data_IF_098409886410
#
_entry.id   IF_098409886410
#
_cell.length_a   1.000
_cell.length_b   1.000
_cell.length_c   1.000
_cell.angle_alpha   90.00
_cell.angle_beta   90.00
_cell.angle_gamma   90.00
#
_symmetry.space_group_name_H-M   'P 1'
#
loop_
_entity.id
_entity.type
_entity.pdbx_description
1 polymer ?
#
# COMPACT_ATOMS: atom_id res chain seq x y z
N UNK A 1 20.55 15.98 8.61
CA UNK A 1 19.99 14.99 10.00
C UNK A 1 20.74 13.17 9.85
N UNK A 2 21.26 12.77 10.98
CA UNK A 2 21.95 12.37 10.88
C UNK A 2 22.11 10.76 10.38
N UNK A 3 22.93 10.01 10.17
CA UNK A 3 23.64 8.82 10.00
C UNK A 3 22.70 7.79 10.54
N UNK A 4 22.67 8.09 12.68
CA UNK A 4 21.93 7.20 12.86
C UNK A 4 20.28 7.08 12.44
N UNK A 5 19.51 7.81 12.47
CA UNK A 5 18.22 8.21 11.84
C UNK A 5 17.85 6.93 10.73
N UNK A 6 18.70 6.34 9.67
CA UNK A 6 18.84 5.81 8.78
C UNK A 6 18.61 4.41 9.30
N UNK A 7 19.10 4.03 10.38
CA UNK A 7 18.86 2.36 11.04
C UNK A 7 17.48 2.18 11.73
N UNK A 8 16.94 3.31 12.28
CA UNK A 8 15.73 3.18 12.96
C UNK A 8 14.83 3.39 11.90
N UNK A 9 14.56 4.00 10.51
CA UNK A 9 13.49 3.88 9.79
C UNK A 9 13.28 2.78 8.98
N UNK A 10 14.43 1.85 8.29
CA UNK A 10 14.42 0.56 8.55
C UNK A 10 14.22 -0.32 9.47
N UNK A 11 14.15 -0.21 10.28
CA UNK A 11 13.20 -1.43 11.33
C UNK A 11 12.09 -0.84 11.51
N UNK A 12 11.52 0.89 11.17
CA UNK A 12 10.15 0.86 11.38
C UNK A 12 9.50 0.52 10.05
N UNK A 13 10.32 0.51 8.80
CA UNK A 13 9.34 -0.20 8.12
C UNK A 13 9.86 -1.78 7.83
N UNK A 14 10.56 -2.44 8.32
CA UNK A 14 10.67 -4.17 8.62
C UNK A 14 9.58 -4.24 9.52
N UNK A 15 9.23 -3.59 10.38
CA UNK A 15 8.02 -3.49 11.70
C UNK A 15 6.71 -3.56 10.49
N UNK A 16 6.36 -2.36 9.72
CA UNK A 16 5.52 -2.26 9.16
C UNK A 16 5.53 -3.35 7.91
N UNK A 17 5.77 -3.70 7.71
CA UNK A 17 6.15 -5.25 6.70
C UNK A 17 5.98 -6.16 7.15
N UNK A 18 6.14 -6.43 8.45
CA UNK A 18 5.92 -7.86 9.20
C UNK A 18 4.30 -7.61 9.38
N UNK A 19 4.03 -6.62 9.62
CA UNK A 19 2.44 -6.23 10.19
C UNK A 19 1.87 -6.41 9.14
N UNK A 20 1.91 -6.05 7.81
CA UNK A 20 1.38 -6.22 6.75
C UNK A 20 0.80 -7.81 6.49
N UNK A 21 2.33 -8.50 6.61
CA UNK A 21 2.56 -9.65 6.14
C UNK A 21 1.74 -10.69 7.04
N UNK A 22 1.17 -10.37 8.37
CA UNK A 22 0.45 -10.96 9.39
C UNK A 22 -0.98 -10.59 9.06
N UNK A 23 -1.50 -9.58 8.50
CA UNK A 23 -2.40 -9.27 8.48
C UNK A 23 -2.78 -9.93 7.25
N UNK A 24 -2.16 -9.98 5.82
CA UNK A 24 -3.11 -10.67 5.25
C UNK A 24 -2.78 -12.13 5.18
N UNK A 25 -1.34 -12.61 6.20
CA UNK A 25 -2.05 -14.36 6.29
C UNK A 25 -3.51 -14.24 7.47
N UNK A 26 -3.33 -13.50 8.58
CA UNK A 26 -5.12 -13.44 8.57
C UNK A 26 -5.69 -13.72 7.73
N UNK A 27 -6.08 -12.67 6.70
CA UNK A 27 -7.05 -12.72 5.88
C UNK A 27 -7.10 -13.83 5.45
N UNK A 28 -6.29 -14.28 4.69
CA UNK A 28 -5.99 -15.59 4.11
C UNK A 28 -6.68 -16.97 4.85
N UNK A 29 -6.34 -16.93 6.04
CA UNK A 29 -6.93 -17.69 7.09
C UNK A 29 -8.18 -17.94 7.14
N UNK A 30 -9.00 -16.57 7.66
CA UNK A 30 -10.02 -16.08 7.66
C UNK A 30 -10.97 -16.60 6.45
N UNK A 31 -10.65 -16.50 5.36
CA UNK A 31 -10.89 -16.51 4.07
C UNK A 31 -11.40 -18.06 3.67
N UNK A 32 -10.01 -18.79 4.22
CA UNK A 32 -10.23 -20.75 4.28
C UNK A 32 -10.96 -20.81 5.07
N UNK A 33 -11.13 -20.24 6.18
CA UNK A 33 -12.18 -20.83 7.66
C UNK A 33 -13.74 -20.47 7.12
N UNK A 34 -13.72 -19.04 6.23
CA UNK A 34 -15.33 -19.11 5.83
C UNK A 34 -15.50 -20.09 4.57
N UNK A 35 -14.56 -20.32 4.14
CA UNK A 35 -15.02 -21.17 2.67
C UNK A 35 -15.35 -22.77 3.38
N UNK A 36 -14.38 -23.38 4.40
CA UNK A 36 -14.55 -24.40 5.02
C UNK A 36 -15.93 -24.42 5.57
N UNK A 37 -16.58 -23.14 6.50
CA UNK A 37 -17.70 -22.82 6.91
C UNK A 37 -18.99 -22.88 6.20
N UNK A 38 -18.48 -22.44 5.13
CA UNK A 38 -19.65 -22.22 3.80
C UNK A 38 -19.82 -23.64 3.22
N UNK A 39 -19.16 -24.62 3.17
CA UNK A 39 -18.82 -25.92 2.56
C UNK A 39 -19.56 -26.71 3.53
N UNK A 40 -19.50 -26.84 4.75
CA UNK A 40 -19.97 -27.66 5.67
C UNK A 40 -21.22 -26.96 6.40
N UNK A 41 -22.04 -26.64 5.77
CA UNK A 41 -23.21 -24.95 6.00
C UNK A 41 -23.21 -25.01 7.47
N UNK A 42 -22.35 -25.10 8.13
CA UNK A 42 -21.72 -24.30 9.43
C UNK A 42 -22.21 -22.59 9.48
N UNK A 43 -22.95 -22.21 9.31
CA UNK A 43 -22.97 -20.54 9.47
C UNK A 43 -22.41 -19.42 10.26
N UNK A 44 -22.13 -20.37 11.26
CA UNK A 44 -21.57 -19.58 12.67
C UNK A 44 -19.77 -19.07 12.03
N UNK A 45 -19.53 -20.81 11.90
CA UNK A 45 -17.77 -20.51 11.14
C UNK A 45 -17.74 -19.70 10.01
N UNK A 46 -18.31 -19.70 9.08
CA UNK A 46 -18.81 -18.87 7.97
C UNK A 46 -18.36 -17.15 8.18
N UNK A 47 -19.63 -16.86 8.94
CA UNK A 47 -19.25 -15.30 9.59
C UNK A 47 -18.19 -15.17 10.74
N UNK A 48 -17.52 -16.24 11.31
CA UNK A 48 -16.01 -15.84 11.68
C UNK A 48 -15.27 -15.92 10.76
N UNK A 49 -15.00 -16.85 10.02
CA UNK A 49 -13.71 -16.67 8.97
C UNK A 49 -14.03 -15.43 8.17
N UNK A 50 -15.39 -15.13 7.89
CA UNK A 50 -15.41 -13.92 6.85
C UNK A 50 -15.27 -12.50 7.42
N UNK A 51 -15.31 -12.30 9.03
CA UNK A 51 -15.25 -11.24 9.59
C UNK A 51 -13.74 -10.74 9.63
N UNK A 52 -12.84 -12.37 10.36
CA UNK A 52 -11.43 -12.36 10.15
C UNK A 52 -10.89 -11.79 9.06
N UNK A 53 -11.99 -12.41 7.66
CA UNK A 53 -11.19 -12.05 6.53
C UNK A 53 -11.26 -10.68 6.25
N UNK A 54 -12.42 -10.21 6.38
CA UNK A 54 -12.77 -8.82 6.15
C UNK A 54 -11.86 -8.07 7.25
N UNK A 55 -11.47 -8.09 8.39
CA UNK A 55 -10.88 -6.99 9.09
C UNK A 55 -9.51 -6.85 8.40
N UNK A 56 -9.07 -8.46 8.61
CA UNK A 56 -7.54 -8.49 7.55
C UNK A 56 -7.67 -7.82 6.30
N UNK A 57 -8.24 -7.93 5.68
CA UNK A 57 -8.64 -6.96 4.22
C UNK A 57 -8.71 -5.53 4.75
N UNK A 58 -9.52 -5.02 5.49
CA UNK A 58 -9.93 -4.00 6.14
C UNK A 58 -8.29 -3.19 6.35
N UNK A 59 -7.54 -3.48 7.58
CA UNK A 59 -6.44 -3.30 7.89
C UNK A 59 -5.04 -3.41 6.92
N UNK A 60 -5.43 -4.15 6.16
CA UNK A 60 -4.20 -4.13 4.71
C UNK A 60 -4.34 -3.15 3.97
N UNK A 61 -5.53 -3.40 2.98
CA UNK A 61 -5.72 -1.86 2.26
C UNK A 61 -6.21 -0.53 2.70
N UNK A 62 -6.47 -0.62 3.90
CA UNK A 62 -6.52 0.78 4.50
C UNK A 62 -5.32 1.38 4.55
N UNK A 63 -4.62 0.21 5.22
CA UNK A 63 -2.84 1.22 5.66
C UNK A 63 -2.08 1.09 4.23
N UNK A 64 -2.10 0.30 3.19
CA UNK A 64 -1.49 0.27 2.03
C UNK A 64 -2.24 2.06 0.98
N UNK A 65 -3.34 2.38 1.23
CA UNK A 65 -3.91 3.34 0.92
C UNK A 65 -3.94 4.47 1.54
N UNK A 66 -3.76 4.51 2.79
CA UNK A 66 -3.11 5.67 3.55
C UNK A 66 -1.57 6.23 3.28
N UNK A 67 -0.40 4.95 3.81
CA UNK A 67 0.90 4.69 3.18
C UNK A 67 0.96 5.39 1.76
N UNK A 68 -0.34 4.87 0.82
CA UNK A 68 0.05 5.31 -0.83
C UNK A 68 0.14 6.29 -1.28
N UNK A 69 -1.06 7.18 -0.29
CA UNK A 69 -1.25 8.45 -0.67
C UNK A 69 -0.29 9.22 -0.31
N UNK A 70 0.47 8.75 0.83
CA UNK A 70 1.58 9.96 1.31
C UNK A 70 2.12 9.81 0.54
N UNK A 71 2.43 8.50 -0.15
CA UNK A 71 4.07 8.52 -0.54
C UNK A 71 3.42 8.93 -2.01
N UNK A 72 2.43 8.87 -2.93
CA UNK A 72 2.02 9.38 -3.60
C UNK A 72 1.70 11.02 -3.79
N UNK A 73 1.28 11.54 -2.59
CA UNK A 73 1.15 13.26 -2.76
C UNK A 73 2.94 13.30 -2.23
N UNK A 74 3.91 12.99 -1.84
CA UNK A 74 5.26 12.92 -2.02
C UNK A 74 6.08 12.78 -3.12
N UNK A 75 5.52 12.00 -3.46
CA UNK A 75 6.21 11.73 -5.55
C UNK A 75 5.49 12.32 -6.51
N UNK A 76 4.23 12.44 -6.12
CA UNK A 76 2.81 13.52 -6.97
C UNK A 76 3.49 15.50 -7.01
N UNK A 77 4.62 15.64 -6.59
CA UNK A 77 4.69 16.98 -6.72
C UNK A 77 6.59 17.02 -7.57
N UNK A 78 6.74 16.09 -7.60
CA UNK A 78 8.07 15.77 -8.32
C UNK A 78 7.91 15.13 -10.14
N UNK A 79 6.56 14.85 -10.70
CA UNK A 79 6.12 14.67 -11.63
C UNK A 79 5.40 15.86 -12.70
N UNK A 80 5.22 17.60 -11.80
CA UNK A 80 4.90 18.31 -13.01
C UNK A 80 5.72 19.56 -13.16
N UNK A 81 7.13 19.33 -13.15
CA UNK A 81 8.00 20.50 -13.52
C UNK A 81 8.98 19.76 -14.76
N UNK A 82 8.93 18.76 -15.00
CA UNK A 82 10.61 18.58 -16.39
C UNK A 82 9.70 18.54 -17.48
N UNK A 83 9.88 19.76 -18.90
CA UNK A 83 9.99 19.22 -20.05
C UNK A 83 8.90 19.75 -20.71
N UNK A 84 8.67 20.95 -20.64
CA UNK A 84 8.68 21.63 -22.06
C UNK A 84 9.01 23.41 -21.52
N UNK A 85 9.66 23.61 -21.80
CA UNK A 85 10.82 24.96 -21.39
C UNK A 85 11.35 25.16 -23.49
N UNK A 86 10.27 24.57 -23.93
CA UNK A 86 10.90 24.87 -25.52
C UNK A 86 11.35 26.41 -25.45
N UNK A 87 12.22 27.18 -25.28
CA UNK A 87 12.96 28.32 -25.75
C UNK A 87 13.03 28.44 -27.29
N UNK A 88 11.90 28.88 -28.03
CA UNK A 88 12.13 29.39 -29.26
C UNK A 88 12.52 30.42 -29.31
N UNK A 89 13.40 30.66 -29.09
CA UNK A 89 14.92 31.74 -29.79
C UNK A 89 15.45 30.86 -30.59
N UNK A 90 15.49 31.12 -31.84
CA UNK A 90 15.94 30.81 -32.71
C UNK A 90 15.29 31.66 -34.33
N UNK A 91 14.77 32.80 -34.46
CA UNK A 91 14.80 33.48 -35.68
C UNK A 91 15.69 34.22 -36.40
N UNK A 92 16.65 32.98 -36.28
CA UNK A 92 17.51 34.00 -37.76
C UNK A 92 18.41 32.05 -38.44
N UNK A 93 18.11 32.45 -39.88
CA UNK A 93 18.76 32.67 -40.78
C UNK A 93 18.14 32.35 -42.48
N UNK A 94 17.96 33.43 -43.22
CA UNK A 94 18.14 33.61 -44.69
C UNK A 94 17.43 32.54 -45.47
N UNK A 95 16.62 33.24 -46.45
CA UNK A 95 16.88 33.55 -47.92
C UNK A 95 15.74 34.95 -48.76
#
# INVERSE_FOLDING_TARGET
MGRRSWKFFERIQGLLVIVLMLLLTLAIGGALMALTGAMFGLSSVKNIGGSIAGLGAVGFFGWIIVTGKLAGALLGVSRRGQGVENKNTKVEKNA
#
